data_IF_788063751142
#
_entry.id   IF_788063751142
#
_cell.length_a   1.000
_cell.length_b   1.000
_cell.length_c   1.000
_cell.angle_alpha   90.00
_cell.angle_beta   90.00
_cell.angle_gamma   90.00
#
_symmetry.space_group_name_H-M   'P 1'
#
loop_
_entity.id
_entity.type
_entity.pdbx_description
1 polymer ?
#
# COMPACT_ATOMS: atom_id res chain seq x y z
N UNK A 1 21.71 19.48 11.95
CA UNK A 1 20.32 19.18 12.71
C UNK A 1 19.73 18.04 11.30
N UNK A 2 19.80 16.65 11.72
CA UNK A 2 19.49 16.20 10.93
C UNK A 2 17.67 16.23 10.87
N UNK A 3 17.56 16.65 9.62
CA UNK A 3 15.63 16.21 9.38
C UNK A 3 15.12 14.47 10.15
N UNK A 4 14.74 14.58 10.49
CA UNK A 4 14.32 13.45 10.79
C UNK A 4 13.14 12.98 10.18
N UNK A 5 13.37 11.71 9.44
CA UNK A 5 12.78 11.12 8.88
C UNK A 5 11.47 10.44 9.58
N UNK A 6 10.91 11.09 9.91
CA UNK A 6 9.65 10.63 11.01
C UNK A 6 8.54 10.10 9.70
N UNK A 7 7.62 9.18 10.02
CA UNK A 7 6.59 9.02 9.36
C UNK A 7 5.65 10.19 8.74
N UNK A 8 5.43 11.26 9.26
CA UNK A 8 4.77 12.02 9.51
C UNK A 8 5.78 12.85 8.29
N UNK A 9 6.75 13.43 7.86
CA UNK A 9 7.25 13.75 7.08
C UNK A 9 7.30 13.23 5.74
N UNK A 10 7.79 11.42 5.63
CA UNK A 10 7.63 10.42 4.96
C UNK A 10 6.16 11.13 3.95
N UNK A 11 5.04 11.13 4.61
CA UNK A 11 3.62 11.00 4.43
C UNK A 11 3.90 12.19 3.75
N UNK A 12 4.11 13.39 4.25
CA UNK A 12 3.89 14.22 3.49
C UNK A 12 4.94 14.62 2.21
N UNK A 13 6.11 13.97 2.22
CA UNK A 13 7.02 14.28 0.80
C UNK A 13 6.06 13.07 -0.04
N UNK A 14 5.59 12.04 0.17
CA UNK A 14 4.93 10.98 -0.60
C UNK A 14 3.61 11.90 -1.07
N UNK A 15 2.43 12.41 -0.54
CA UNK A 15 1.53 13.20 -1.07
C UNK A 15 1.95 14.22 -2.01
N UNK A 16 3.61 14.97 -1.61
CA UNK A 16 3.41 16.22 -2.32
C UNK A 16 3.94 15.92 -3.53
N UNK A 17 4.59 14.63 -3.53
CA UNK A 17 5.23 13.87 -4.72
C UNK A 17 4.11 13.39 -5.90
N UNK A 18 2.35 13.20 -5.48
CA UNK A 18 1.66 12.38 -5.72
C UNK A 18 0.75 13.94 -6.55
N UNK A 19 0.76 14.96 -5.99
CA UNK A 19 -0.12 16.29 -6.16
C UNK A 19 0.89 16.71 -7.17
N UNK A 20 2.17 16.94 -6.80
CA UNK A 20 3.00 17.73 -7.71
C UNK A 20 3.99 16.97 -8.80
N UNK A 21 3.08 15.71 -9.57
CA UNK A 21 3.91 14.27 -10.52
C UNK A 21 4.83 15.10 -11.36
N UNK A 22 4.33 16.14 -11.74
CA UNK A 22 4.98 17.26 -12.78
C UNK A 22 5.74 18.68 -12.33
N UNK A 23 5.79 18.91 -11.05
CA UNK A 23 6.40 20.11 -10.20
C UNK A 23 8.05 19.85 -10.49
N UNK A 24 8.43 20.82 -10.00
CA UNK A 24 9.88 21.30 -9.85
C UNK A 24 10.32 20.33 -8.26
N UNK A 25 11.25 20.48 -7.98
CA UNK A 25 12.15 19.91 -6.84
C UNK A 25 11.82 20.65 -5.79
N UNK A 26 11.52 22.34 -6.41
CA UNK A 26 10.85 23.40 -4.84
C UNK A 26 9.64 23.26 -4.95
N UNK A 27 8.56 23.21 -5.67
CA UNK A 27 7.16 22.44 -5.68
C UNK A 27 6.85 21.35 -4.66
N UNK A 28 7.68 20.22 -4.93
CA UNK A 28 7.43 19.49 -3.76
C UNK A 28 7.84 19.87 -2.22
N UNK A 29 9.23 20.17 -2.06
CA UNK A 29 9.56 21.16 -1.03
C UNK A 29 8.75 21.76 -0.37
N UNK A 30 7.81 23.06 -1.01
CA UNK A 30 7.47 23.54 -0.66
C UNK A 30 5.54 23.16 0.17
N UNK A 31 5.27 22.09 -0.97
CA UNK A 31 3.95 21.26 -0.73
C UNK A 31 4.36 20.61 0.64
N UNK A 32 5.24 19.60 0.75
CA UNK A 32 5.61 18.81 2.58
C UNK A 32 5.93 19.92 3.06
N UNK A 33 5.62 21.29 3.25
CA UNK A 33 6.03 22.28 4.45
C UNK A 33 8.01 22.56 4.58
N UNK A 34 8.50 22.08 4.00
CA UNK A 34 10.23 22.43 3.52
C UNK A 34 10.55 23.29 2.87
N UNK A 35 11.84 23.65 3.00
CA UNK A 35 13.07 24.10 2.26
C UNK A 35 12.99 23.47 1.17
N UNK A 36 13.50 23.86 0.12
CA UNK A 36 14.49 23.43 -1.06
C UNK A 36 15.51 22.73 -0.43
N UNK A 37 16.28 23.77 -0.06
CA UNK A 37 17.55 23.73 0.70
C UNK A 37 17.33 22.26 1.72
N UNK A 38 16.09 22.04 2.88
CA UNK A 38 16.48 20.91 3.58
C UNK A 38 15.69 19.85 2.94
N UNK A 39 15.14 19.68 1.77
CA UNK A 39 14.83 18.85 1.15
C UNK A 39 15.94 17.96 0.33
N UNK A 40 16.81 19.50 -0.20
CA UNK A 40 18.06 18.56 -1.32
C UNK A 40 18.86 18.11 -0.23
N UNK A 41 18.84 18.62 1.30
CA UNK A 41 19.98 18.11 2.03
C UNK A 41 19.50 16.60 2.28
N UNK A 42 18.08 16.46 2.54
CA UNK A 42 17.75 15.37 2.70
C UNK A 42 18.01 13.95 1.80
N UNK A 43 17.97 14.19 0.66
CA UNK A 43 17.60 13.51 -0.35
C UNK A 43 18.28 13.79 -1.63
N UNK A 44 18.80 14.99 -1.81
CA UNK A 44 19.43 15.33 -2.91
C UNK A 44 18.94 15.03 -4.36
N UNK A 45 17.94 14.57 -4.87
CA UNK A 45 17.55 14.09 -6.07
C UNK A 45 16.18 13.78 -5.61
N UNK A 46 15.09 13.80 -7.49
CA UNK A 46 13.73 13.43 -6.76
C UNK A 46 13.82 11.75 -7.33
N UNK A 47 14.65 11.37 -7.64
CA UNK A 47 14.82 10.18 -7.97
C UNK A 47 15.27 9.37 -6.89
N UNK A 48 16.16 9.88 -5.88
CA UNK A 48 16.47 9.59 -4.54
C UNK A 48 15.63 9.81 -3.18
N UNK A 49 14.83 10.69 -3.56
CA UNK A 49 13.44 10.85 -2.94
C UNK A 49 12.42 9.89 -3.21
N UNK A 50 12.27 9.36 -4.45
CA UNK A 50 11.73 8.10 -4.76
C UNK A 50 11.90 6.93 -3.66
N UNK A 51 13.21 6.53 -4.10
CA UNK A 51 13.57 5.71 -3.49
C UNK A 51 13.72 5.12 -2.51
N UNK A 52 13.93 6.51 -1.56
CA UNK A 52 13.62 6.61 -0.10
C UNK A 52 12.11 6.74 0.53
N UNK A 53 11.14 6.64 -0.68
CA UNK A 53 9.54 6.47 -0.24
C UNK A 53 9.08 4.75 -0.58
N UNK A 54 9.70 3.94 -1.64
CA UNK A 54 9.87 3.19 -1.57
C UNK A 54 9.97 1.83 -0.50
N UNK A 55 11.51 2.40 -0.10
CA UNK A 55 11.80 1.84 0.80
C UNK A 55 10.78 1.58 1.92
N UNK A 56 10.98 3.08 2.43
CA UNK A 56 9.35 3.20 3.76
C UNK A 56 8.40 2.30 3.27
N UNK A 57 7.68 2.96 2.04
CA UNK A 57 6.52 1.74 1.80
C UNK A 57 6.70 0.49 1.99
N UNK A 58 7.79 -0.05 1.36
CA UNK A 58 7.82 -1.66 1.50
C UNK A 58 7.90 -1.82 2.92
N UNK A 59 9.02 -1.47 4.19
CA UNK A 59 8.61 -1.71 5.52
C UNK A 59 7.59 -1.70 6.31
N UNK A 60 6.62 -0.37 5.40
CA UNK A 60 5.18 -0.29 6.42
C UNK A 60 4.23 -1.31 5.83
N UNK A 61 4.61 -1.73 4.68
CA UNK A 61 3.82 -2.93 4.42
C UNK A 61 3.63 -4.31 4.74
N UNK A 62 5.02 -4.13 5.15
CA UNK A 62 5.38 -5.52 6.05
C UNK A 62 5.10 -5.55 7.47
N UNK A 63 4.64 -4.26 8.15
CA UNK A 63 4.52 -4.00 9.06
C UNK A 63 2.89 -4.09 8.74
N UNK A 64 2.05 -3.73 8.29
CA UNK A 64 0.64 -4.17 8.01
C UNK A 64 0.41 -5.80 8.51
N UNK A 65 1.46 -6.52 7.44
CA UNK A 65 0.62 -7.67 7.68
C UNK A 65 1.22 -8.45 8.58
N UNK A 66 2.17 -8.12 9.76
CA UNK A 66 2.45 -8.52 10.80
C UNK A 66 1.71 -7.91 11.86
N UNK A 67 1.17 -6.86 11.98
CA UNK A 67 0.02 -5.95 12.42
C UNK A 67 -1.65 -6.87 12.67
N UNK A 68 -1.62 -7.31 11.41
CA UNK A 68 -2.76 -8.29 10.40
C UNK A 68 -2.74 -9.69 11.63
N UNK A 69 -1.48 -9.92 12.01
CA UNK A 69 -1.50 -11.25 12.36
C UNK A 69 -2.33 -12.70 11.77
N UNK A 70 -1.96 -12.46 10.28
CA UNK A 70 -2.25 -13.42 9.19
C UNK A 70 -2.13 -14.64 9.01
N UNK A 71 -0.87 -14.96 10.44
CA UNK A 71 -1.04 -16.40 10.31
C UNK A 71 -1.72 -17.23 11.70
N UNK A 72 -2.18 -16.28 12.64
CA UNK A 72 -3.31 -17.36 13.66
C UNK A 72 -4.29 -16.45 13.62
N UNK A 73 -4.26 -15.45 13.87
CA UNK A 73 -6.30 -14.51 14.06
C UNK A 73 -6.69 -15.46 13.06
N UNK A 74 -8.19 -15.61 13.10
CA UNK A 74 -8.80 -15.96 12.31
C UNK A 74 -9.15 -14.81 11.11
N UNK A 75 -9.74 -16.17 9.76
CA UNK A 75 -9.17 -15.21 8.74
C UNK A 75 -9.79 -13.94 8.45
N UNK A 76 -11.21 -14.09 8.74
CA UNK A 76 -12.14 -12.82 8.27
C UNK A 76 -11.28 -11.31 9.60
N UNK A 77 -11.11 -12.18 10.77
CA UNK A 77 -10.50 -11.18 11.23
C UNK A 77 -8.99 -10.41 11.03
N UNK A 78 -8.84 -10.94 10.63
CA UNK A 78 -7.39 -11.04 9.87
C UNK A 78 -7.23 -9.91 8.60
N UNK A 79 -8.18 -10.08 8.15
CA UNK A 79 -8.43 -9.71 6.52
C UNK A 79 -9.22 -8.19 6.66
N UNK A 80 -10.20 -7.87 8.11
CA UNK A 80 -10.39 -6.83 8.51
C UNK A 80 -9.28 -6.18 8.88
N UNK A 81 -8.38 -6.42 10.10
CA UNK A 81 -7.47 -5.48 10.35
C UNK A 81 -6.25 -5.27 9.35
N UNK A 82 -6.34 -6.16 8.42
CA UNK A 82 -5.43 -5.87 7.10
C UNK A 82 -6.20 -4.93 6.44
N UNK A 83 -6.96 -5.01 6.30
CA UNK A 83 -8.08 -3.22 5.15
C UNK A 83 -7.81 -2.57 6.28
N UNK A 84 -8.22 -2.43 7.53
CA UNK A 84 -8.02 -1.06 8.58
C UNK A 84 -6.65 -0.58 8.56
N UNK A 85 -5.31 -1.73 8.59
CA UNK A 85 -3.85 -1.19 8.32
C UNK A 85 -3.73 -0.35 7.34
N UNK A 86 -4.38 -1.01 6.10
CA UNK A 86 -3.95 -0.30 4.72
C UNK A 86 -4.73 0.98 4.62
N UNK A 87 -5.79 1.14 5.09
CA UNK A 87 -6.43 2.28 4.70
C UNK A 87 -6.11 3.37 6.27
N UNK A 88 -5.63 3.33 7.10
CA UNK A 88 -4.83 4.18 8.03
C UNK A 88 -3.23 4.45 7.34
N UNK A 89 -2.57 4.01 6.30
CA UNK A 89 -2.04 4.46 5.66
C UNK A 89 -1.84 4.88 3.94
N UNK A 90 -3.08 4.96 3.79
CA UNK A 90 -3.68 4.97 2.36
C UNK A 90 -3.15 6.12 1.64
N UNK A 91 -2.31 7.27 1.74
CA UNK A 91 -1.61 8.37 1.58
C UNK A 91 -0.28 7.76 0.69
N UNK A 92 0.75 6.18 1.51
CA UNK A 92 1.35 5.72 1.19
C UNK A 92 0.47 4.65 -0.05
N UNK A 93 -0.46 4.29 0.07
CA UNK A 93 -1.04 3.61 -1.43
C UNK A 93 -1.12 4.08 -2.42
N UNK A 94 -1.68 5.88 -2.11
CA UNK A 94 -1.64 6.20 -3.30
C UNK A 94 -0.31 6.95 -4.00
N UNK A 95 0.29 7.08 -2.97
CA UNK A 95 2.19 7.53 -3.80
C UNK A 95 2.63 6.06 -4.56
N UNK A 96 2.22 4.68 -4.19
CA UNK A 96 2.43 2.97 -4.89
C UNK A 96 1.87 3.16 -5.82
N UNK A 97 0.26 3.08 -6.11
CA UNK A 97 -0.01 3.53 -7.23
C UNK A 97 0.33 4.45 -8.47
N UNK A 98 0.92 5.40 -7.66
CA UNK A 98 1.85 6.77 -8.74
C UNK A 98 3.00 6.21 -9.54
N UNK A 99 3.68 5.13 -8.35
CA UNK A 99 4.97 4.92 -8.73
C UNK A 99 4.75 3.06 -9.60
N UNK A 100 3.54 2.79 -9.73
CA UNK A 100 3.55 1.31 -10.45
C UNK A 100 4.09 1.61 -11.63
N UNK A 101 4.72 0.94 -12.30
CA UNK A 101 5.19 0.21 -13.36
C UNK A 101 5.21 -1.19 -13.67
N UNK A 102 4.75 -1.25 -14.75
CA UNK A 102 4.84 -3.19 -15.79
C UNK A 102 6.38 -3.75 -14.60
N UNK A 103 7.21 -2.89 -14.70
CA UNK A 103 8.62 -3.11 -14.50
C UNK A 103 9.15 -3.39 -13.27
N UNK A 104 8.39 -2.71 -12.84
CA UNK A 104 8.95 -2.65 -10.83
C UNK A 104 8.84 -3.76 -10.24
N UNK A 105 8.36 -5.05 -10.62
CA UNK A 105 8.30 -6.62 -10.62
C UNK A 105 9.98 -7.24 -10.54
N UNK A 106 10.47 -6.51 -11.41
CA UNK A 106 12.14 -7.02 -12.03
C UNK A 106 12.84 -6.83 -10.80
N UNK A 107 13.95 -8.20 -11.03
CA UNK A 107 14.56 -7.90 -9.90
C UNK A 107 15.68 -6.85 -10.09
N UNK A 108 15.94 -6.33 -11.30
CA UNK A 108 16.79 -4.89 -11.63
C UNK A 108 15.95 -3.35 -11.04
N UNK A 109 14.80 -3.77 -10.57
CA UNK A 109 14.56 -2.33 -9.94
C UNK A 109 13.90 -2.36 -9.18
N UNK A 110 14.18 -4.05 -7.85
CA UNK A 110 14.06 -3.30 -6.57
C UNK A 110 12.79 -4.38 -6.28
N UNK A 111 12.07 -5.17 -7.67
CA UNK A 111 11.41 -5.93 -7.10
C UNK A 111 11.19 -7.02 -6.26
N UNK A 112 12.06 -7.10 -6.08
CA UNK A 112 12.15 -8.54 -4.52
C UNK A 112 11.72 -7.67 -3.40
N UNK A 113 12.06 -6.36 -3.24
CA UNK A 113 11.26 -6.09 -2.18
C UNK A 113 9.73 -5.96 -1.62
N UNK A 114 8.94 -6.93 -2.33
CA UNK A 114 7.70 -6.86 -2.82
C UNK A 114 7.15 -8.19 -2.40
N UNK A 115 8.43 -8.85 -2.40
CA UNK A 115 7.53 -10.44 -2.51
C UNK A 115 7.46 -10.65 -1.19
N UNK A 116 8.00 -10.54 0.26
CA UNK A 116 7.62 -10.99 1.10
C UNK A 116 6.29 -10.54 1.68
N UNK A 117 5.93 -9.38 0.98
CA UNK A 117 4.64 -9.01 1.53
C UNK A 117 3.65 -10.13 0.24
N UNK A 118 4.15 -10.12 -1.03
CA UNK A 118 3.12 -11.25 -1.59
C UNK A 118 2.78 -12.72 -1.12
N UNK A 119 4.00 -13.04 -0.95
CA UNK A 119 4.02 -14.33 -0.46
C UNK A 119 3.41 -14.38 1.23
N UNK A 120 3.74 -13.60 1.73
CA UNK A 120 2.75 -13.52 2.81
C UNK A 120 0.84 -13.78 2.88
N UNK A 121 0.51 -12.72 1.87
CA UNK A 121 -0.82 -12.80 1.57
C UNK A 121 -1.61 -14.02 0.67
N UNK A 122 -0.46 -14.76 -0.19
CA UNK A 122 -0.94 -15.58 -0.68
C UNK A 122 -0.89 -17.02 0.45
N UNK A 123 0.11 -17.11 1.38
CA UNK A 123 0.08 -17.78 2.54
C UNK A 123 -1.06 -17.57 3.12
N UNK A 124 -1.91 -16.54 3.60
CA UNK A 124 -3.32 -16.35 4.20
C UNK A 124 -4.43 -16.95 3.37
N UNK A 125 -4.14 -15.98 2.07
CA UNK A 125 -5.29 -16.59 1.51
C UNK A 125 -5.13 -18.95 1.13
N UNK A 126 -4.36 -19.09 1.18
CA UNK A 126 -4.36 -20.71 0.74
C UNK A 126 -4.54 -21.01 2.26
N UNK A 127 -4.48 -20.50 3.47
CA UNK A 127 -5.07 -20.71 4.89
C UNK A 127 -6.51 -20.82 4.52
N UNK A 128 -6.61 -19.92 4.70
CA UNK A 128 -8.20 -19.30 4.77
C UNK A 128 -9.49 -20.00 3.48
N UNK A 129 -8.53 -20.72 2.46
CA UNK A 129 -8.79 -21.86 1.88
C UNK A 129 -9.21 -23.32 2.63
N UNK A 130 -8.23 -23.23 2.92
CA UNK A 130 -8.04 -24.37 3.68
C UNK A 130 -8.89 -24.40 5.16
N UNK A 131 -9.34 -23.63 5.73
CA UNK A 131 -9.73 -23.36 6.80
C UNK A 131 -11.50 -23.09 6.34
N UNK A 132 -12.09 -22.72 5.13
CA UNK A 132 -13.05 -22.75 4.33
C UNK A 132 -13.59 -21.56 4.01
N UNK A 133 -13.22 -20.86 4.46
CA UNK A 133 -13.64 -18.94 4.34
C UNK A 133 -13.61 -18.89 2.56
N UNK A 134 -12.36 -18.69 2.49
CA UNK A 134 -12.29 -19.17 0.53
C UNK A 134 -12.07 -19.84 -0.29
N UNK A 135 -12.99 -19.90 -1.05
CA UNK A 135 -13.23 -20.47 -2.41
C UNK A 135 -11.71 -21.16 -2.82
N UNK A 136 -11.92 -22.65 -3.44
CA UNK A 136 -11.08 -23.32 -3.67
C UNK A 136 -11.02 -23.48 -5.28
N UNK A 137 -11.64 -22.96 -5.92
CA UNK A 137 -11.72 -23.08 -7.33
C UNK A 137 -10.75 -21.76 -7.98
N UNK A 138 -10.40 -20.78 -7.07
CA UNK A 138 -9.34 -19.75 -7.83
C UNK A 138 -8.40 -20.27 -7.13
N UNK A 139 -6.89 -19.21 -7.92
CA UNK A 139 -5.84 -20.26 -6.41
C UNK A 139 -5.66 -18.73 -5.57
N UNK A 140 -4.77 -19.07 -4.79
CA UNK A 140 -4.33 -17.96 -3.89
C UNK A 140 -3.73 -16.98 -4.59
N UNK A 141 -3.05 -16.77 -5.03
CA UNK A 141 -2.44 -15.31 -5.43
C UNK A 141 -3.25 -14.52 -6.53
N UNK A 142 -4.43 -15.41 -6.88
CA UNK A 142 -5.79 -15.17 -7.86
C UNK A 142 -6.19 -14.09 -6.62
N UNK A 143 -6.54 -14.32 -5.32
CA UNK A 143 -6.70 -13.71 -4.31
C UNK A 143 -6.14 -12.69 -4.16
N UNK A 144 -5.11 -12.71 -3.90
CA UNK A 144 -3.92 -11.41 -3.46
C UNK A 144 -3.73 -10.51 -4.34
N UNK A 145 -3.89 -10.90 -5.69
CA UNK A 145 -4.09 -9.82 -6.90
C UNK A 145 -5.27 -9.12 -7.23
N UNK A 146 -6.50 -9.39 -6.75
CA UNK A 146 -7.34 -9.12 -6.67
C UNK A 146 -8.13 -8.28 -5.48
N UNK A 147 -7.55 -8.50 -4.43
CA UNK A 147 -7.58 -7.73 -3.29
C UNK A 147 -6.61 -6.58 -3.16
N UNK A 148 -5.57 -6.75 -3.76
CA UNK A 148 -4.42 -5.98 -4.16
C UNK A 148 -5.09 -4.79 -5.13
N UNK A 149 -5.55 -5.17 -6.30
CA UNK A 149 -6.53 -4.14 -7.00
C UNK A 149 -7.38 -3.99 -6.89
N UNK A 150 -8.51 -4.02 -5.69
CA UNK A 150 -8.97 -3.58 -5.38
C UNK A 150 -9.28 -2.57 -4.29
N UNK A 151 -8.39 -2.85 -3.51
CA UNK A 151 -7.77 -1.95 -2.20
C UNK A 151 -7.22 -0.84 -2.83
N UNK A 152 -5.94 -0.44 -3.92
CA UNK A 152 -5.47 0.25 -4.72
C UNK A 152 -6.42 1.20 -5.62
N UNK A 153 -7.40 0.87 -6.35
CA UNK A 153 -8.66 1.42 -7.01
C UNK A 153 -9.05 2.08 -6.26
N UNK A 154 -9.73 1.58 -5.16
CA UNK A 154 -10.43 2.46 -4.27
C UNK A 154 -9.89 3.46 -3.63
N UNK A 155 -8.64 3.34 -3.00
CA UNK A 155 -8.02 4.87 -2.62
C UNK A 155 -7.81 5.74 -3.85
N UNK A 156 -7.37 5.22 -4.69
CA UNK A 156 -7.65 5.94 -5.73
C UNK A 156 -8.49 6.72 -6.15
N UNK A 157 -9.53 5.74 -5.89
CA UNK A 157 -11.16 6.61 -6.28
C UNK A 157 -11.48 7.51 -5.68
N UNK A 158 -10.89 7.51 -3.88
CA UNK A 158 -11.43 8.30 -2.92
C UNK A 158 -10.24 9.20 -3.49
N UNK A 159 -9.10 9.29 -3.25
CA UNK A 159 -7.86 10.70 -4.03
C UNK A 159 -8.87 11.59 -5.25
N UNK A 160 -9.82 11.07 -6.29
CA UNK A 160 -10.06 11.88 -7.22
C UNK A 160 -11.41 12.35 -6.97
N UNK A 161 -12.10 11.92 -5.62
CA UNK A 161 -13.02 12.31 -5.34
C UNK A 161 -14.64 11.57 -5.49
N UNK A 162 -14.10 10.78 -5.86
CA UNK A 162 -15.26 9.45 -6.64
C UNK A 162 -15.77 8.55 -5.36
N UNK A 163 -15.00 8.32 -4.70
CA UNK A 163 -15.79 7.24 -4.02
C UNK A 163 -15.88 8.20 -2.24
N UNK A 164 -16.50 7.98 -1.15
CA UNK A 164 -16.51 8.72 0.07
C UNK A 164 -15.14 7.69 0.67
N UNK A 165 -14.83 8.64 1.77
CA UNK A 165 -13.63 7.98 2.76
C UNK A 165 -14.68 7.45 3.82
N UNK A 166 -15.34 7.16 4.38
CA UNK A 166 -16.02 6.86 5.26
C UNK A 166 -17.06 5.56 4.68
N UNK A 167 -16.69 4.40 5.48
CA UNK A 167 -17.15 2.96 5.00
C UNK A 167 -16.31 2.73 4.15
N UNK A 168 -15.52 3.17 3.44
CA UNK A 168 -14.53 2.06 2.75
C UNK A 168 -13.81 0.83 3.05
N UNK A 169 -13.52 0.73 4.16
CA UNK A 169 -13.82 -0.48 4.70
C UNK A 169 -14.45 -1.66 5.20
N UNK A 170 -15.70 -1.16 5.04
CA UNK A 170 -16.91 -1.93 5.16
C UNK A 170 -17.41 -2.50 3.23
N UNK A 171 -17.18 -1.92 2.60
CA UNK A 171 -17.22 -1.12 1.07
C UNK A 171 -16.32 -2.64 0.54
N UNK A 172 -15.05 -2.15 0.75
CA UNK A 172 -13.86 -3.19 0.45
C UNK A 172 -14.04 -4.60 1.04
N UNK A 173 -14.20 -4.99 2.13
CA UNK A 173 -14.35 -6.20 2.83
C UNK A 173 -15.61 -7.03 2.38
N UNK A 174 -16.61 -6.82 2.03
CA UNK A 174 -18.12 -6.74 1.07
C UNK A 174 -18.29 -7.09 -0.01
N UNK A 175 -16.97 -6.50 -0.95
CA UNK A 175 -17.13 -6.49 -2.39
C UNK A 175 -16.38 -7.39 -2.64
N UNK A 176 -14.61 -7.85 -1.90
CA UNK A 176 -13.99 -8.49 -1.82
C UNK A 176 -14.59 -10.06 -1.39
N UNK A 177 -15.35 -10.07 -0.19
CA UNK A 177 -15.72 -11.24 0.22
C UNK A 177 -16.94 -11.99 -0.73
N UNK A 178 -17.85 -11.09 -1.55
CA UNK A 178 -18.54 -11.16 -2.04
C UNK A 178 -18.48 -11.97 -3.67
N UNK A 179 -17.01 -12.04 -3.86
CA UNK A 179 -15.89 -12.81 -4.83
C UNK A 179 -15.33 -13.67 -4.22
N UNK A 180 -15.15 -14.10 -3.32
CA UNK A 180 -14.08 -14.78 -2.52
C UNK A 180 -14.47 -15.67 -1.38
N UNK A 181 -15.52 -15.44 -1.12
CA UNK A 181 -15.93 -16.15 -0.08
C UNK A 181 -16.16 -17.86 -0.70
N UNK A 182 -15.92 -18.63 0.00
CA UNK A 182 -16.44 -19.89 0.09
C UNK A 182 -18.00 -20.12 -0.70
N UNK A 183 -18.45 -21.12 -1.73
CA UNK A 183 -20.13 -20.98 -1.58
C UNK A 183 -20.37 -21.90 -0.71
N UNK A 184 -21.43 -22.23 0.19
CA UNK A 184 -21.80 -22.45 1.09
C UNK A 184 -22.42 -24.64 0.60
#
# INVERSE_FOLDING_TARGET
>A
MDVPADEKFLKALAVALVDHSNGTFKDIAEAAGVSKATLNRFCGTRANLIEILLIHASELMNKMIADADLQNAPPLEALQRLIDNHLTHREMLVFLVFQWRPDTMDESCGGLRWLPYSDALDAFFLRGQREGLFRIDISAPVLTETFASLLFGLVDAERRGRVARTGMDAVLLQMFMQGARSGA
#
